data_IF_960827921063
#
_entry.id   IF_960827921063
#
_cell.length_a   1.000
_cell.length_b   1.000
_cell.length_c   1.000
_cell.angle_alpha   90.00
_cell.angle_beta   90.00
_cell.angle_gamma   90.00
#
_symmetry.space_group_name_H-M   'P 1'
#
loop_
_entity.id
_entity.type
_entity.pdbx_description
1 polymer ?
#
# COMPACT_ATOMS: atom_id res chain seq x y z
N UNK A 1 -5.45 -2.02 -24.13
CA UNK A 1 -3.87 -2.03 -23.88
C UNK A 1 -3.51 -1.05 -23.36
N UNK A 2 -2.74 -1.45 -22.28
CA UNK A 2 -2.40 -0.84 -20.86
C UNK A 2 -0.64 -0.03 -20.94
N UNK A 3 -1.34 1.35 -20.96
CA UNK A 3 0.01 2.71 -20.48
C UNK A 3 0.99 2.05 -19.48
N UNK A 4 0.91 1.23 -18.56
CA UNK A 4 2.40 0.40 -18.39
C UNK A 4 3.33 0.40 -18.64
N UNK A 5 4.59 0.97 -18.00
CA UNK A 5 5.81 0.88 -18.64
C UNK A 5 7.19 0.95 -17.70
N UNK A 6 8.11 1.13 -17.83
CA UNK A 6 9.56 1.57 -17.59
C UNK A 6 9.60 3.04 -17.68
N UNK A 7 9.31 3.65 -18.28
CA UNK A 7 8.95 5.02 -19.02
C UNK A 7 7.74 5.82 -18.59
N UNK A 8 6.69 5.81 -17.45
CA UNK A 8 5.75 6.04 -17.31
C UNK A 8 5.95 6.51 -15.96
N UNK A 9 5.70 8.17 -16.24
CA UNK A 9 5.25 9.08 -15.12
C UNK A 9 4.47 9.21 -14.66
N UNK A 10 4.26 8.69 -13.70
CA UNK A 10 2.64 8.95 -12.51
C UNK A 10 2.29 10.48 -12.46
N UNK A 11 0.60 10.78 -12.68
CA UNK A 11 0.34 11.93 -13.07
C UNK A 11 0.16 12.11 -11.33
N UNK A 12 -0.26 13.27 -11.28
CA UNK A 12 -0.49 14.15 -10.27
C UNK A 12 -1.66 13.23 -9.17
N UNK A 13 -2.55 13.18 -10.11
CA UNK A 13 -3.95 12.05 -9.21
C UNK A 13 -3.25 10.36 -9.07
N UNK A 14 -2.75 10.16 -9.82
CA UNK A 14 -2.05 8.89 -9.31
C UNK A 14 -0.89 8.72 -8.02
N UNK A 15 0.14 9.87 -8.02
CA UNK A 15 1.08 10.32 -6.75
C UNK A 15 -0.25 10.63 -5.56
N UNK A 16 -1.90 11.02 -5.75
CA UNK A 16 -2.29 11.35 -4.95
C UNK A 16 -2.90 10.14 -4.25
N UNK A 17 -3.26 9.23 -5.20
CA UNK A 17 -3.97 7.63 -4.34
C UNK A 17 -2.91 7.28 -3.71
N UNK A 18 -1.37 7.08 -4.24
CA UNK A 18 -0.01 6.41 -3.84
C UNK A 18 -0.45 7.18 -2.05
N UNK A 19 -0.06 8.58 -2.02
CA UNK A 19 -0.30 9.40 -1.09
C UNK A 19 -1.57 8.27 0.12
N UNK A 20 -2.50 8.67 -0.78
CA UNK A 20 -3.62 8.03 0.35
C UNK A 20 -3.45 6.45 0.96
N UNK A 21 -2.88 5.61 0.03
CA UNK A 21 -2.65 4.91 0.96
C UNK A 21 -1.57 4.73 1.63
N UNK A 22 -0.84 5.68 1.54
CA UNK A 22 0.49 5.47 2.35
C UNK A 22 -0.26 6.37 3.90
N UNK A 23 -0.53 6.96 3.97
CA UNK A 23 -1.64 7.62 4.90
C UNK A 23 -2.15 7.31 6.04
N UNK A 24 -3.10 6.10 5.09
CA UNK A 24 -4.13 4.92 5.49
C UNK A 24 -2.81 3.96 6.39
N UNK A 25 -2.15 3.52 6.23
CA UNK A 25 -1.09 2.65 6.42
C UNK A 25 -0.33 3.30 7.86
N UNK A 26 0.36 4.02 7.52
CA UNK A 26 0.54 5.06 8.10
C UNK A 26 0.02 5.39 9.61
N UNK A 27 -1.34 5.30 9.55
CA UNK A 27 -2.05 6.12 10.83
C UNK A 27 -3.05 4.81 11.34
N UNK A 28 -2.60 3.86 10.57
CA UNK A 28 -4.01 2.40 11.24
C UNK A 28 -4.18 2.65 12.12
N UNK A 29 -2.77 2.48 13.13
CA UNK A 29 -2.64 1.82 14.32
C UNK A 29 -3.44 3.01 15.00
N UNK A 30 -3.16 4.32 15.18
CA UNK A 30 -3.83 5.04 15.66
C UNK A 30 -5.07 5.72 15.62
N UNK A 31 -5.63 5.68 14.33
CA UNK A 31 -6.71 6.20 13.98
C UNK A 31 -7.97 4.97 14.12
N UNK A 32 -7.00 3.51 14.48
CA UNK A 32 -8.25 2.79 14.56
C UNK A 32 -8.25 1.44 15.70
N UNK A 33 -6.66 1.42 16.18
CA UNK A 33 -6.27 0.49 17.15
C UNK A 33 -6.22 -1.27 16.33
N UNK A 34 -6.07 -0.98 15.53
CA UNK A 34 -5.18 -2.40 15.13
C UNK A 34 -4.37 -2.93 15.04
N UNK A 35 -4.04 -3.79 14.79
CA UNK A 35 -2.63 -4.40 13.78
C UNK A 35 -2.41 -4.30 12.60
N UNK A 36 -1.24 -3.36 12.71
CA UNK A 36 -0.31 -3.08 11.35
C UNK A 36 -0.72 -4.08 10.25
N UNK A 37 0.07 -5.02 10.28
CA UNK A 37 0.42 -6.00 10.18
C UNK A 37 -0.82 -7.16 9.31
N UNK A 38 -2.00 -7.15 9.90
CA UNK A 38 -2.94 -8.02 9.62
C UNK A 38 -3.66 -6.95 9.02
N UNK A 39 -4.26 -5.55 8.93
CA UNK A 39 -4.92 -4.50 8.14
C UNK A 39 -4.18 -4.59 6.64
N UNK A 40 -2.60 -4.62 6.94
CA UNK A 40 -2.46 -4.27 5.80
C UNK A 40 -2.23 -5.56 4.84
N UNK A 41 -2.37 -6.86 5.38
CA UNK A 41 -2.38 -7.82 4.98
C UNK A 41 -3.98 -8.30 4.23
N UNK A 42 -4.43 -7.95 5.37
CA UNK A 42 -6.12 -7.85 4.33
C UNK A 42 -6.72 -7.02 3.63
N UNK A 43 -6.12 -6.03 3.93
CA UNK A 43 -5.86 -4.61 2.50
C UNK A 43 -5.80 -4.85 1.29
N UNK A 44 -4.31 -5.61 1.11
CA UNK A 44 -3.53 -5.76 0.08
C UNK A 44 -4.56 -6.86 -0.06
N UNK A 45 -5.37 -7.87 0.06
CA UNK A 45 -5.57 -9.02 -0.44
C UNK A 45 -7.03 -8.91 -0.48
N UNK A 46 -7.86 -7.49 -0.41
CA UNK A 46 -9.22 -7.43 0.11
C UNK A 46 -9.91 -6.86 -1.45
N UNK A 47 -10.71 -6.49 -1.35
CA UNK A 47 -11.94 -5.98 -2.69
C UNK A 47 -11.89 -4.68 -2.02
N UNK A 48 -11.68 -3.76 -1.30
CA UNK A 48 -10.76 -2.25 -1.22
C UNK A 48 -9.57 -2.03 -2.20
N UNK A 49 -8.83 -2.83 -1.80
CA UNK A 49 -7.44 -2.64 -2.81
C UNK A 49 -7.66 -3.09 -4.11
N UNK A 50 -8.42 -3.96 -4.62
CA UNK A 50 -8.96 -4.46 -5.66
C UNK A 50 -9.95 -3.44 -6.88
N UNK A 51 -10.44 -3.15 -6.01
CA UNK A 51 -11.67 -1.82 -6.70
C UNK A 51 -10.35 -0.34 -6.90
N UNK A 52 -9.30 0.01 -5.91
CA UNK A 52 -8.22 0.52 -6.19
C UNK A 52 -7.68 0.72 -6.83
N UNK A 53 -6.95 -1.25 -7.20
CA UNK A 53 -6.38 -1.63 -8.43
C UNK A 53 -6.93 -1.16 -9.75
N UNK A 54 -8.31 -0.70 -10.57
CA UNK A 54 -8.85 0.03 -11.22
C UNK A 54 -8.64 1.46 -10.88
N UNK A 55 -8.47 1.67 -12.91
CA UNK A 55 -8.02 3.43 -13.25
C UNK A 55 -9.25 4.03 -12.28
N UNK A 56 -9.94 3.61 -12.74
CA UNK A 56 -11.06 4.57 -11.47
C UNK A 56 -12.38 3.90 -10.41
N UNK A 57 -11.79 4.15 -9.06
CA UNK A 57 -11.77 3.72 -8.00
C UNK A 57 -12.92 4.48 -7.22
N UNK A 58 -14.36 4.62 -6.77
CA UNK A 58 -15.13 5.54 -6.19
C UNK A 58 -13.86 5.44 -4.52
N UNK A 59 -13.24 5.00 -3.97
CA UNK A 59 -11.80 4.59 -2.83
C UNK A 59 -10.64 5.89 -3.71
N UNK A 60 -10.59 6.18 -4.56
CA UNK A 60 -9.38 6.72 -4.90
C UNK A 60 -9.61 8.71 -4.15
N UNK A 61 -11.23 9.04 -4.39
CA UNK A 61 -11.10 10.20 -3.69
C UNK A 61 -12.04 9.94 -2.14
N UNK A 62 -11.67 9.46 -1.66
CA UNK A 62 -12.32 8.76 -0.30
C UNK A 62 -11.49 8.84 0.55
N UNK A 63 -11.89 9.85 1.80
CA UNK A 63 -10.55 10.00 2.73
C UNK A 63 -9.98 8.93 3.55
N UNK A 64 -9.35 8.76 3.63
CA UNK A 64 -8.46 7.95 4.94
C UNK A 64 -9.43 6.83 6.04
N UNK A 65 -10.02 8.04 6.74
CA UNK A 65 -11.04 7.77 7.67
C UNK A 65 -11.75 6.65 7.36
N UNK A 66 -12.80 7.21 6.34
CA UNK A 66 -13.83 6.42 5.64
C UNK A 66 -13.30 5.05 4.83
N UNK A 67 -12.04 4.92 4.11
CA UNK A 67 -11.27 4.12 4.07
C UNK A 67 -10.81 2.67 5.63
N UNK A 68 -10.15 3.17 6.35
CA UNK A 68 -10.51 2.58 7.36
C UNK A 68 -11.66 2.08 7.89
N UNK A 69 -12.55 2.96 8.31
CA UNK A 69 -13.97 2.27 8.63
C UNK A 69 -14.54 1.39 7.61
N UNK A 70 -14.54 1.31 6.29
CA UNK A 70 -15.25 0.42 5.23
C UNK A 70 -13.89 -0.99 5.71
N UNK A 71 -12.78 -0.97 5.82
CA UNK A 71 -11.88 -2.20 6.27
C UNK A 71 -12.65 -3.11 7.35
N UNK A 72 -12.95 -2.03 8.51
CA UNK A 72 -13.22 -2.32 9.95
C UNK A 72 -14.65 -3.03 9.84
N UNK A 73 -15.67 -3.03 8.86
CA UNK A 73 -16.42 -3.15 8.65
C UNK A 73 -16.84 -4.31 7.93
N UNK A 74 -15.93 -4.13 6.92
CA UNK A 74 -15.60 -5.24 5.85
C UNK A 74 -14.87 -6.61 6.08
N UNK A 75 -14.06 -6.46 7.50
CA UNK A 75 -13.23 -7.67 7.98
C UNK A 75 -12.97 -7.60 9.20
N UNK A 76 -12.58 -8.52 9.66
CA UNK A 76 -12.27 -8.92 11.33
C UNK A 76 -10.98 -8.45 11.40
N UNK A 77 -10.29 -7.79 11.87
CA UNK A 77 -8.93 -7.50 12.00
C UNK A 77 -8.39 -7.15 13.72
N UNK A 78 -7.35 -7.97 13.71
CA UNK A 78 -6.89 -8.01 14.78
C UNK A 78 -6.31 -6.68 15.89
N UNK A 79 -6.83 -6.75 16.45
CA UNK A 79 -6.83 -5.42 17.98
C UNK A 79 -4.94 -5.04 17.97
N UNK A 80 -4.73 -4.12 18.48
CA UNK A 80 -3.42 -3.58 18.51
C UNK A 80 -2.91 -3.79 19.59
N UNK A 81 -1.66 -4.71 19.54
CA UNK A 81 -1.39 -5.74 21.07
C UNK A 81 -0.01 -4.90 21.72
N UNK A 82 0.23 -3.33 21.42
CA UNK A 82 1.50 -2.87 22.20
C UNK A 82 2.35 -2.96 21.38
N UNK A 83 2.79 -3.31 20.22
CA UNK A 83 4.20 -3.49 19.21
C UNK A 83 3.61 -2.29 18.10
N UNK A 84 3.82 -1.29 18.67
CA UNK A 84 3.85 0.07 17.85
C UNK A 84 4.85 -0.21 16.74
N UNK A 85 4.47 0.30 15.17
CA UNK A 85 5.33 0.19 13.98
C UNK A 85 5.49 1.36 13.99
N UNK A 86 6.76 1.61 13.41
CA UNK A 86 7.39 2.74 12.68
C UNK A 86 5.84 3.41 11.22
N UNK A 87 5.90 4.63 12.00
CA UNK A 87 4.97 5.41 10.99
C UNK A 87 5.42 5.31 9.63
N UNK A 88 6.97 5.99 9.19
CA UNK A 88 7.19 6.82 8.01
C UNK A 88 7.60 4.81 7.24
N UNK A 89 7.90 3.82 7.98
CA UNK A 89 7.83 2.04 7.38
C UNK A 89 6.49 2.00 6.59
N UNK A 90 5.28 1.89 7.19
CA UNK A 90 4.32 2.03 7.30
C UNK A 90 3.88 2.81 5.87
N UNK A 91 4.14 4.58 6.18
CA UNK A 91 3.94 5.00 4.91
C UNK A 91 4.42 4.83 3.85
N UNK A 92 5.92 4.58 3.74
CA UNK A 92 6.59 3.85 2.40
C UNK A 92 5.87 2.74 1.89
N UNK A 93 5.63 1.79 2.85
CA UNK A 93 5.34 0.46 2.29
C UNK A 93 3.75 0.76 1.72
N UNK A 94 3.22 1.40 2.23
CA UNK A 94 1.82 1.78 1.46
C UNK A 94 2.05 2.62 0.14
N UNK A 95 2.76 3.42 0.22
CA UNK A 95 3.19 4.79 -0.88
C UNK A 95 3.62 3.16 -1.98
N UNK A 96 4.50 2.47 -1.69
CA UNK A 96 5.58 1.71 -2.70
C UNK A 96 4.41 0.63 -3.36
N UNK A 97 3.55 0.19 -2.29
CA UNK A 97 2.51 -1.09 -2.89
C UNK A 97 1.37 -0.47 -4.00
N UNK A 98 1.04 0.77 -3.85
CA UNK A 98 0.05 1.72 -4.45
C UNK A 98 0.93 2.15 -5.69
N UNK A 99 1.87 3.36 -5.91
CA UNK A 99 3.26 3.52 -6.80
C UNK A 99 3.36 2.10 -7.97
N UNK A 100 3.47 1.05 -7.52
CA UNK A 100 3.81 -0.14 -7.98
C UNK A 100 2.56 -1.07 -9.39
N UNK A 101 1.05 -0.77 -8.19
CA UNK A 101 -0.08 -0.73 -9.02
C UNK A 101 -0.38 -0.05 -9.95
N UNK A 102 0.18 1.42 -9.75
CA UNK A 102 -0.14 2.68 -11.06
C UNK A 102 0.78 2.92 -11.81
N UNK A 103 1.93 1.92 -11.54
CA UNK A 103 3.25 1.91 -12.47
C UNK A 103 3.34 1.21 -13.63
N UNK A 104 3.14 -0.50 -13.00
CA UNK A 104 3.24 -2.08 -13.68
C UNK A 104 2.22 -2.50 -14.36
N UNK A 105 1.50 -1.67 -13.26
CA UNK A 105 -0.50 -2.73 -13.59
C UNK A 105 -0.52 -3.80 -12.67
N UNK A 106 0.21 -4.42 -11.99
CA UNK A 106 -0.03 -5.92 -11.38
C UNK A 106 -0.96 -5.16 -10.10
N UNK A 107 -1.68 -6.45 -10.04
CA UNK A 107 -2.55 -6.38 -8.36
C UNK A 107 -2.35 -6.27 -7.40
N UNK A 108 -3.39 -5.43 -6.39
CA UNK A 108 -2.17 -5.72 -5.01
C UNK A 108 -2.02 -6.94 -4.12
N UNK A 109 -2.35 -7.42 -4.61
CA UNK A 109 -2.60 -8.84 -4.61
C UNK A 109 -1.52 -9.72 -4.51
N UNK A 110 -0.95 -9.53 -6.54
CA UNK A 110 0.46 -9.92 -6.78
C UNK A 110 1.38 -9.33 -6.29
N UNK A 111 1.10 -8.11 -5.78
CA UNK A 111 2.00 -7.49 -5.14
C UNK A 111 2.34 -7.68 -4.07
N UNK A 112 1.75 -8.02 -2.95
CA UNK A 112 1.58 -8.78 -1.77
C UNK A 112 2.07 -9.57 -1.64
N UNK A 113 2.20 -10.99 -2.91
CA UNK A 113 2.41 -11.94 -2.28
C UNK A 113 3.75 -11.77 -3.19
N UNK A 114 4.36 -11.41 -3.72
CA UNK A 114 6.22 -10.88 -4.18
C UNK A 114 6.70 -10.24 -2.92
N UNK A 115 5.92 -9.44 -2.23
CA UNK A 115 6.88 -8.66 -1.01
C UNK A 115 5.65 -8.40 -0.15
N UNK A 116 5.53 -9.24 1.13
CA UNK A 116 4.63 -9.17 2.12
C UNK A 116 5.01 -8.16 3.04
N UNK A 117 4.25 -7.73 4.48
CA UNK A 117 4.38 -7.01 5.76
C UNK A 117 6.20 -7.20 5.65
N UNK A 118 6.51 -8.34 6.08
CA UNK A 118 7.93 -8.40 7.30
C UNK A 118 9.00 -8.34 5.51
N UNK A 119 8.60 -8.97 4.84
CA UNK A 119 9.78 -8.37 4.10
C UNK A 119 9.64 -7.14 3.39
N UNK A 120 8.64 -6.12 3.21
CA UNK A 120 8.74 -5.17 2.65
C UNK A 120 9.27 -4.14 4.40
N UNK A 121 9.27 -4.49 5.19
CA UNK A 121 9.32 -3.76 6.60
C UNK A 121 11.55 -3.63 6.46
N UNK A 122 11.79 -5.43 6.37
CA UNK A 122 12.69 -5.62 6.25
C UNK A 122 13.89 -4.56 5.31
N UNK A 123 13.08 -4.68 4.09
CA UNK A 123 13.34 -3.64 2.66
C UNK A 123 13.59 -2.13 3.30
N UNK A 124 12.88 -1.50 3.62
CA UNK A 124 12.52 -0.31 3.84
C UNK A 124 14.35 0.38 4.36
N UNK A 125 14.70 0.07 5.34
CA UNK A 125 15.91 0.23 5.75
C UNK A 125 17.03 0.14 4.33
N UNK A 126 16.94 -0.47 3.14
CA UNK A 126 18.02 -0.87 2.31
C UNK A 126 17.46 0.77 1.12
N UNK A 127 16.04 0.76 0.70
CA UNK A 127 15.48 1.08 -0.30
C UNK A 127 14.65 2.24 0.02
N UNK A 128 14.32 3.07 1.09
CA UNK A 128 13.57 4.25 1.46
C UNK A 128 14.22 5.29 1.31
N UNK A 129 15.33 5.20 0.77
CA UNK A 129 16.14 6.61 0.22
C UNK A 129 16.16 6.46 -1.65
N UNK A 130 15.70 5.77 -2.01
CA UNK A 130 15.73 5.36 -3.56
C UNK A 130 14.46 5.59 -4.28
N UNK A 131 14.35 6.10 -5.26
CA UNK A 131 13.10 6.65 -5.98
C UNK A 131 12.07 5.34 -6.21
N UNK A 132 10.86 5.24 -6.27
CA UNK A 132 9.74 4.74 -5.78
C UNK A 132 10.18 3.45 -7.46
N UNK A 133 10.79 3.89 -8.12
CA UNK A 133 10.39 2.97 -9.52
C UNK A 133 12.11 1.93 -9.44
N UNK A 134 13.22 2.02 -8.74
CA UNK A 134 14.29 1.79 -8.50
C UNK A 134 14.26 0.59 -7.38
N UNK A 135 12.98 1.33 -6.16
CA UNK A 135 13.01 0.47 -5.15
C UNK A 135 12.20 -0.82 -5.42
N UNK A 136 11.31 -0.85 -6.32
CA UNK A 136 10.17 -1.62 -6.93
C UNK A 136 11.31 -2.55 -7.31
N UNK A 137 11.60 -2.01 -8.63
CA UNK A 137 12.59 -3.07 -9.29
C UNK A 137 13.68 -3.77 -8.80
N UNK A 138 14.19 -3.02 -7.47
CA UNK A 138 15.17 -4.22 -6.84
C UNK A 138 13.98 -4.98 -6.19
N UNK A 139 13.47 -4.54 -5.15
CA UNK A 139 12.14 -5.66 -4.79
C UNK A 139 12.00 -6.87 -5.37
N UNK A 140 11.41 -6.39 -7.01
CA UNK A 140 10.16 -7.25 -7.78
C UNK A 140 11.98 -8.13 -8.25
N UNK A 141 13.12 -7.99 -8.10
CA UNK A 141 13.95 -8.80 -9.03
C UNK A 141 14.59 -9.39 -7.79
N UNK A 142 14.11 -9.88 -6.94
CA UNK A 142 14.55 -10.38 -5.52
C UNK A 142 15.12 -11.79 -5.87
N UNK A 143 16.21 -12.40 -5.67
CA UNK A 143 16.57 -13.92 -6.41
C UNK A 143 16.88 -15.00 -4.86
#
# INVERSE_FOLDING_TARGET
MSDYGVDKELSEFETAVCRNQALLFQECQWDFDVDSKDFIAKFMNGNIAASMDKQLSPFHNTGIKQIGEAMLDEYEIDRFNGNEHNQEVLYWMGYIYRYWNMWLGESSKEIYEIADYDYMSTVYNYFHTLSPETAIMRIKNKK
#
